data_IF_342208512697
#
_entry.id   IF_342208512697
#
_cell.length_a   1.000
_cell.length_b   1.000
_cell.length_c   1.000
_cell.angle_alpha   90.00
_cell.angle_beta   90.00
_cell.angle_gamma   90.00
#
_symmetry.space_group_name_H-M   'P 1'
#
loop_
_entity.id
_entity.type
_entity.pdbx_description
1 polymer ?
#
# COMPACT_ATOMS: atom_id res chain seq x y z
N UNK A 1 7.63 -20.46 18.81
CA UNK A 1 6.93 -19.63 18.11
C UNK A 1 5.59 -19.21 18.98
N UNK A 2 5.19 -18.38 19.14
CA UNK A 2 3.97 -17.66 19.40
C UNK A 2 2.71 -18.46 18.81
N UNK A 3 2.23 -20.08 19.79
CA UNK A 3 0.92 -20.30 18.82
C UNK A 3 -0.39 -20.23 18.50
N UNK A 4 -0.77 -18.27 18.96
CA UNK A 4 -1.81 -17.91 18.40
C UNK A 4 -1.73 -16.30 18.58
N UNK A 5 -2.18 -15.82 17.32
CA UNK A 5 -1.68 -14.43 17.06
C UNK A 5 -3.43 -13.72 16.88
N UNK A 6 -3.32 -12.57 17.58
CA UNK A 6 -4.65 -11.11 17.72
C UNK A 6 -3.71 -10.20 16.54
N UNK A 7 -4.86 -10.09 15.83
CA UNK A 7 -4.39 -9.36 14.36
C UNK A 7 -6.11 -8.38 13.71
N UNK A 8 -5.25 -7.80 12.96
CA UNK A 8 -6.81 -7.26 12.27
C UNK A 8 -6.22 -5.54 11.59
N UNK A 9 -7.17 -5.41 10.90
CA UNK A 9 -7.19 -4.12 10.11
C UNK A 9 -7.96 -3.08 10.54
N UNK A 10 -7.09 -1.91 10.95
CA UNK A 10 -7.80 -0.72 11.19
C UNK A 10 -8.50 0.12 9.94
N UNK A 11 -9.42 0.98 10.02
CA UNK A 11 -9.82 1.51 8.97
C UNK A 11 -11.11 1.90 8.76
N UNK A 12 -11.98 2.52 8.37
CA UNK A 12 -13.03 3.20 8.31
C UNK A 12 -14.07 2.95 6.96
N UNK A 13 -15.00 2.59 7.29
CA UNK A 13 -16.15 1.30 6.28
C UNK A 13 -14.97 0.64 5.25
N UNK A 14 -14.69 0.02 6.00
CA UNK A 14 -13.78 -1.25 5.49
C UNK A 14 -14.13 -2.87 5.08
N UNK A 15 -15.96 -2.96 5.45
CA UNK A 15 -16.39 -4.23 5.25
C UNK A 15 -16.08 -4.94 4.18
N UNK A 16 -15.75 -4.34 3.10
CA UNK A 16 -15.20 -4.53 1.99
C UNK A 16 -13.58 -5.43 1.33
N UNK A 17 -13.13 -5.76 2.39
CA UNK A 17 -11.26 -5.83 2.90
C UNK A 17 -10.96 -7.06 2.74
N UNK A 18 -10.75 -7.83 1.90
CA UNK A 18 -10.28 -9.50 1.53
C UNK A 18 -8.82 -9.58 2.49
N UNK A 19 -8.52 -8.64 3.67
CA UNK A 19 -7.06 -8.92 4.02
C UNK A 19 -7.47 -9.96 5.16
N UNK A 20 -8.61 -9.97 5.54
CA UNK A 20 -9.39 -11.62 6.60
C UNK A 20 -8.93 -12.81 5.93
N UNK A 21 -9.20 -13.10 4.63
CA UNK A 21 -8.89 -14.09 4.28
C UNK A 21 -7.34 -14.47 3.85
N UNK A 22 -6.87 -13.12 3.50
CA UNK A 22 -5.56 -13.63 3.04
C UNK A 22 -5.00 -13.72 4.26
N UNK A 23 -5.01 -13.47 5.84
CA UNK A 23 -4.50 -13.43 6.76
C UNK A 23 -5.01 -14.92 7.35
N UNK A 24 -6.48 -15.66 7.24
CA UNK A 24 -7.03 -16.88 7.07
C UNK A 24 -5.94 -17.82 6.49
N UNK A 25 -5.66 -18.03 5.42
CA UNK A 25 -4.64 -18.75 4.15
C UNK A 25 -3.40 -18.81 4.57
N UNK A 26 -2.60 -17.51 5.34
CA UNK A 26 -1.39 -16.88 6.07
C UNK A 26 -1.36 -17.93 7.52
N UNK A 27 -2.42 -18.06 8.09
CA UNK A 27 -2.37 -18.70 9.61
C UNK A 27 -2.58 -20.27 9.17
N UNK A 28 -3.26 -20.83 8.00
CA UNK A 28 -3.51 -22.09 7.89
C UNK A 28 -2.20 -23.07 7.31
N UNK A 29 -2.05 -22.25 6.29
CA UNK A 29 -0.09 -22.15 5.80
C UNK A 29 1.03 -22.20 6.77
N UNK A 30 0.96 -21.76 8.21
CA UNK A 30 1.80 -21.28 9.26
C UNK A 30 1.55 -22.60 10.32
N UNK A 31 0.19 -23.38 10.25
CA UNK A 31 -0.30 -24.19 11.38
C UNK A 31 -0.58 -23.32 13.25
N UNK A 32 -1.33 -22.19 12.54
CA UNK A 32 -1.41 -20.99 13.50
C UNK A 32 -3.00 -20.91 14.10
N UNK A 33 -3.35 -22.79 14.53
CA UNK A 33 -4.34 -23.06 14.89
C UNK A 33 -5.28 -21.78 15.58
N UNK A 34 -6.54 -21.39 15.85
CA UNK A 34 -6.71 -20.54 17.10
C UNK A 34 -6.23 -18.76 16.84
N UNK A 35 -5.90 -18.48 15.75
CA UNK A 35 -4.96 -17.43 15.43
C UNK A 35 -6.64 -16.89 14.44
N UNK A 36 -6.92 -14.92 14.94
CA UNK A 36 -7.35 -13.81 14.80
C UNK A 36 -6.79 -13.01 13.81
N UNK A 37 -8.26 -12.64 13.01
CA UNK A 37 -7.66 -11.70 12.13
C UNK A 37 -9.05 -10.79 11.93
N UNK A 38 -9.56 -9.69 12.32
CA UNK A 38 -10.12 -9.15 12.47
C UNK A 38 -10.54 -7.38 11.73
N UNK A 39 -11.85 -6.65 11.24
CA UNK A 39 -11.81 -5.62 11.23
C UNK A 39 -11.90 -5.03 12.18
N UNK A 40 -11.04 -4.29 12.22
CA UNK A 40 -11.31 -2.67 13.36
C UNK A 40 -12.15 -1.49 12.77
N UNK A 41 -13.20 -1.79 12.38
CA UNK A 41 -13.51 -0.20 11.44
C UNK A 41 -14.26 0.48 12.60
N UNK A 42 -13.53 1.70 12.68
CA UNK A 42 -13.97 2.88 13.66
C UNK A 42 -13.93 4.01 13.22
N UNK A 43 -14.80 5.43 13.05
CA UNK A 43 -14.64 6.55 12.64
C UNK A 43 -13.53 7.49 13.78
N UNK A 44 -13.23 6.84 14.43
CA UNK A 44 -11.95 7.31 15.12
C UNK A 44 -10.59 6.76 15.54
N UNK A 45 -9.43 7.27 15.53
CA UNK A 45 -8.31 6.09 16.26
C UNK A 45 -7.97 6.32 17.30
N UNK A 46 -8.43 7.27 17.71
CA UNK A 46 -7.89 8.11 19.41
C UNK A 46 -8.31 6.95 20.40
N UNK A 47 -9.70 6.64 20.21
CA UNK A 47 -10.35 5.44 21.33
C UNK A 47 -9.77 4.07 20.82
N UNK A 48 -9.35 3.51 19.69
CA UNK A 48 -8.78 2.35 20.14
C UNK A 48 -7.67 2.23 20.39
N UNK A 49 -6.55 3.56 20.32
CA UNK A 49 -5.46 3.50 20.83
C UNK A 49 -5.38 3.51 21.99
N UNK A 50 -6.38 4.15 22.85
CA UNK A 50 -6.21 3.97 24.48
C UNK A 50 -6.80 2.40 24.46
N UNK A 51 -7.14 1.32 24.01
CA UNK A 51 -7.70 0.35 24.47
C UNK A 51 -6.32 -0.26 24.16
N UNK A 52 -5.84 -0.19 23.16
CA UNK A 52 -4.51 -1.45 22.85
C UNK A 52 -3.14 -0.90 23.63
N UNK A 53 -3.53 0.17 24.41
CA UNK A 53 -2.35 0.57 25.16
C UNK A 53 -3.15 -0.14 26.66
N UNK A 54 -4.19 0.30 27.02
CA UNK A 54 -4.93 -0.56 28.42
C UNK A 54 -5.02 -2.47 28.41
N UNK A 55 -5.08 -2.71 27.45
CA UNK A 55 -5.44 -4.23 26.88
C UNK A 55 -4.49 -5.01 26.90
N UNK A 56 -3.31 -4.55 26.14
CA UNK A 56 -2.37 -5.38 25.44
C UNK A 56 -2.77 -6.81 24.78
N UNK A 57 -3.93 -6.61 23.98
CA UNK A 57 -5.11 -7.65 23.44
C UNK A 57 -4.43 -7.66 22.07
N UNK A 58 -3.88 -7.27 21.34
CA UNK A 58 -3.42 -7.08 19.53
C UNK A 58 -1.87 -7.29 19.70
N UNK A 59 -1.33 -8.19 19.06
CA UNK A 59 -0.26 -8.63 19.10
C UNK A 59 0.14 -7.50 17.76
N UNK A 60 -0.82 -7.31 17.10
CA UNK A 60 -0.48 -6.15 15.88
C UNK A 60 -1.55 -5.77 15.07
N UNK A 61 -1.76 -4.86 13.99
CA UNK A 61 -2.73 -4.56 13.20
C UNK A 61 -2.29 -3.96 11.64
N UNK A 62 -2.93 -3.70 10.64
CA UNK A 62 -2.52 -3.05 9.40
C UNK A 62 -3.76 -1.74 9.97
N UNK A 63 -2.71 -0.97 8.92
CA UNK A 63 -3.90 -0.04 9.02
C UNK A 63 -4.10 0.25 7.44
N UNK A 64 -5.41 0.68 7.51
CA UNK A 64 -5.90 1.60 5.72
C UNK A 64 -6.17 2.49 5.93
N UNK A 65 -6.62 3.14 4.75
CA UNK A 65 -7.34 4.51 4.76
C UNK A 65 -8.47 4.87 5.82
N UNK A 66 -9.02 5.82 6.14
CA UNK A 66 -8.16 7.15 5.87
C UNK A 66 -6.91 7.11 7.21
N UNK A 67 -6.53 6.28 7.46
CA UNK A 67 -5.63 6.42 8.62
C UNK A 67 -4.03 6.22 9.28
N UNK A 68 -3.64 5.66 7.46
CA UNK A 68 -2.55 5.29 7.44
C UNK A 68 -1.43 6.57 8.11
N UNK A 69 -1.74 7.71 8.05
CA UNK A 69 -0.74 8.88 8.14
C UNK A 69 -1.42 9.73 9.85
N UNK A 70 -2.92 9.33 10.04
CA UNK A 70 -2.99 9.54 11.28
C UNK A 70 -2.63 8.65 12.77
N UNK A 71 -2.07 7.69 12.42
CA UNK A 71 -1.76 6.79 13.73
C UNK A 71 -0.53 7.29 14.01
N UNK A 72 0.65 7.86 13.31
CA UNK A 72 2.22 8.50 13.58
C UNK A 72 2.22 8.80 14.51
N UNK A 73 1.23 9.62 15.36
CA UNK A 73 1.44 10.39 16.66
C UNK A 73 0.92 9.43 17.85
N UNK A 74 0.68 8.50 17.74
CA UNK A 74 0.28 7.35 18.77
C UNK A 74 1.51 6.21 18.71
N UNK A 75 2.26 6.13 17.73
CA UNK A 75 3.44 4.75 17.98
C UNK A 75 4.79 5.79 18.18
N UNK A 76 5.22 4.58 19.06
CA UNK A 76 6.54 4.80 19.94
C UNK A 76 7.75 4.90 19.09
N UNK A 77 7.58 4.31 18.02
CA UNK A 77 8.66 3.81 16.95
C UNK A 77 8.22 4.00 15.31
N UNK A 78 9.01 4.41 14.54
CA UNK A 78 8.67 4.12 13.18
C UNK A 78 10.33 3.84 12.43
N UNK A 79 9.31 2.43 11.55
CA UNK A 79 10.79 1.93 10.68
C UNK A 79 11.61 3.39 9.89
N UNK A 80 12.31 3.42 8.79
CA UNK A 80 13.02 4.19 8.48
C UNK A 80 11.93 3.80 6.87
N UNK A 81 11.28 2.80 6.28
CA UNK A 81 10.40 2.73 5.00
C UNK A 81 9.34 3.81 5.10
N UNK A 82 8.28 3.63 6.78
CA UNK A 82 7.56 4.39 7.16
C UNK A 82 7.83 6.23 7.59
N UNK A 83 9.26 5.91 7.95
CA UNK A 83 9.41 7.37 8.02
C UNK A 83 9.29 8.04 6.84
N UNK A 84 10.20 7.20 5.47
CA UNK A 84 10.29 8.14 3.98
C UNK A 84 8.88 7.97 3.83
N UNK A 85 8.09 7.13 3.41
CA UNK A 85 6.86 7.47 3.33
C UNK A 85 5.91 8.10 3.85
N UNK A 86 6.08 8.58 5.31
CA UNK A 86 5.39 9.26 5.78
C UNK A 86 3.81 9.15 6.04
N UNK A 87 3.83 7.54 6.20
CA UNK A 87 2.62 6.63 6.30
C UNK A 87 2.67 5.44 6.93
N UNK A 88 2.02 5.14 7.59
CA UNK A 88 2.06 3.28 8.23
C UNK A 88 0.69 2.45 7.93
N UNK A 89 0.90 1.47 7.40
CA UNK A 89 0.13 0.64 7.37
C UNK A 89 0.24 -1.02 7.76
N UNK A 90 0.83 -1.18 8.82
CA UNK A 90 1.28 -2.12 10.21
C UNK A 90 2.09 -1.72 10.82
N UNK A 91 1.38 -2.01 12.53
CA UNK A 91 1.81 -1.56 13.23
C UNK A 91 1.91 -2.87 14.47
N UNK A 92 3.11 -3.23 15.06
CA UNK A 92 3.61 -3.97 15.86
C UNK A 92 3.09 -4.07 17.51
N UNK A 93 2.65 -4.87 18.31
CA UNK A 93 2.41 -4.37 19.75
C UNK A 93 3.21 -5.54 20.22
N UNK A 94 4.31 -5.03 20.93
CA UNK A 94 5.21 -5.69 22.00
C UNK A 94 5.41 -5.48 23.14
N UNK A 95 5.84 -5.68 23.59
CA UNK A 95 6.08 -5.42 25.39
C UNK A 95 5.59 -4.09 25.74
N UNK A 96 4.58 -3.59 25.08
CA UNK A 96 3.91 -2.29 25.36
C UNK A 96 4.52 -1.14 24.28
N UNK A 97 5.32 -1.58 23.39
CA UNK A 97 5.93 -0.63 22.83
C UNK A 97 4.95 -1.05 20.98
N UNK A 98 4.41 0.39 20.64
CA UNK A 98 4.35 0.38 19.07
C UNK A 98 4.87 0.86 17.96
N UNK A 99 4.75 -0.16 17.02
CA UNK A 99 6.42 0.14 16.31
C UNK A 99 5.82 0.04 14.73
N UNK A 100 5.61 1.57 14.25
CA UNK A 100 4.69 1.10 12.69
C UNK A 100 5.82 0.67 11.80
N UNK A 101 5.34 0.40 10.53
CA UNK A 101 5.93 0.04 9.70
C UNK A 101 5.00 0.25 7.82
N UNK A 102 5.95 0.72 7.09
CA UNK A 102 4.89 0.78 5.68
C UNK A 102 5.31 -0.81 4.64
N UNK A 103 4.55 -1.76 4.76
CA UNK A 103 4.63 -2.95 3.70
C UNK A 103 3.94 -2.78 2.44
N UNK A 104 3.70 -1.72 2.14
CA UNK A 104 3.05 -1.15 0.95
C UNK A 104 4.07 -1.07 -0.64
N UNK A 105 5.56 -0.45 0.10
CA UNK A 105 6.61 -0.56 -0.43
C UNK A 105 7.13 -1.76 -1.18
N UNK A 106 7.09 -2.33 0.05
CA UNK A 106 7.09 -4.46 -0.63
C UNK A 106 6.45 -4.64 -1.59
N UNK A 107 4.94 -4.45 -1.01
CA UNK A 107 4.05 -4.86 -1.67
C UNK A 107 4.15 -4.79 -3.10
N UNK A 108 3.55 -3.50 -3.45
CA UNK A 108 4.31 -2.30 -4.74
C UNK A 108 5.39 -3.41 -5.63
N UNK A 109 6.39 -2.89 -5.13
CA UNK A 109 7.77 -3.34 -5.61
C UNK A 109 7.77 -4.66 -5.96
N UNK A 110 7.09 -5.54 -5.40
CA UNK A 110 7.34 -7.10 -5.77
C UNK A 110 6.32 -7.49 -6.50
N UNK A 111 4.98 -7.29 -7.00
CA UNK A 111 3.71 -6.86 -7.66
C UNK A 111 4.35 -6.32 -9.18
N UNK A 112 5.55 -5.41 -9.20
CA UNK A 112 5.50 -4.64 -10.16
C UNK A 112 6.49 -5.63 -10.91
N UNK A 113 7.56 -6.30 -10.24
CA UNK A 113 8.68 -7.40 -10.57
C UNK A 113 7.68 -8.75 -10.47
N UNK A 114 6.62 -8.85 -10.81
CA UNK A 114 6.02 -9.85 -11.08
C UNK A 114 5.33 -10.06 -12.64
N UNK A 115 4.49 -8.68 -12.65
CA UNK A 115 3.85 -7.68 -13.81
C UNK A 115 5.40 -8.04 -15.35
N UNK A 116 6.92 -7.14 -14.57
CA UNK A 116 7.79 -6.98 -15.83
C UNK A 116 7.82 -8.76 -15.73
N UNK A 117 7.95 -9.84 -14.91
CA UNK A 117 8.57 -10.95 -15.03
C UNK A 117 10.33 -10.62 -15.53
N UNK A 118 10.84 -11.61 -16.47
CA UNK A 118 12.29 -11.23 -16.75
C UNK A 118 12.25 -10.27 -17.70
N UNK A 119 11.53 -9.24 -18.15
CA UNK A 119 11.53 -7.98 -18.40
C UNK A 119 12.20 -6.64 -18.44
N UNK A 120 12.90 -5.65 -18.69
CA UNK A 120 13.35 -4.82 -18.32
C UNK A 120 12.34 -3.45 -17.53
N UNK A 121 12.94 -3.15 -16.40
CA UNK A 121 12.39 -2.03 -15.66
C UNK A 121 11.88 -0.85 -16.18
N UNK A 122 10.81 -0.76 -16.35
CA UNK A 122 10.23 0.70 -17.60
C UNK A 122 11.73 1.78 -16.97
N UNK A 123 12.07 2.58 -17.71
CA UNK A 123 12.44 3.82 -17.99
C UNK A 123 12.12 4.92 -16.91
N UNK A 124 10.93 5.02 -16.54
CA UNK A 124 10.50 5.89 -15.71
C UNK A 124 8.77 5.71 -15.67
N UNK A 125 7.96 6.86 -14.59
CA UNK A 125 6.81 6.61 -14.46
C UNK A 125 5.74 7.31 -13.91
N UNK A 126 4.90 7.17 -14.17
CA UNK A 126 3.62 8.44 -13.91
C UNK A 126 2.75 7.73 -12.67
N UNK A 127 2.64 8.59 -11.36
CA UNK A 127 1.92 7.99 -10.17
C UNK A 127 0.39 8.66 -10.25
N UNK A 128 -0.38 8.47 -10.00
CA UNK A 128 -1.84 9.02 -10.38
C UNK A 128 -2.05 9.01 -9.14
N UNK A 129 -2.10 10.60 -8.00
CA UNK A 129 -2.76 10.24 -6.96
C UNK A 129 -2.02 11.18 -5.87
N UNK A 130 -1.49 11.73 -4.52
CA UNK A 130 -0.55 12.26 -3.66
C UNK A 130 -0.74 11.77 -2.30
N UNK A 131 -1.61 10.51 -2.18
CA UNK A 131 -2.52 9.95 -1.11
C UNK A 131 -1.17 9.07 -0.50
N UNK A 132 -1.21 8.35 0.83
CA UNK A 132 -0.23 7.39 0.98
C UNK A 132 0.18 5.81 0.67
N UNK A 133 -0.62 5.47 -0.31
CA UNK A 133 -0.64 4.29 -1.52
C UNK A 133 0.89 5.01 -2.74
N UNK A 134 0.21 6.22 -2.66
CA UNK A 134 1.07 6.65 -4.20
C UNK A 134 2.18 7.39 -3.41
N UNK A 135 2.48 7.91 -1.87
CA UNK A 135 3.89 7.85 -1.69
C UNK A 135 4.49 6.71 -1.40
N UNK A 136 3.65 5.24 -0.97
CA UNK A 136 4.73 4.14 -0.71
C UNK A 136 5.10 3.60 -2.49
N UNK A 137 3.78 3.93 -3.13
CA UNK A 137 4.59 3.60 -4.66
C UNK A 137 5.86 4.52 -5.39
N UNK A 138 5.63 5.63 -4.86
CA UNK A 138 7.29 6.50 -4.97
C UNK A 138 8.31 6.05 -4.36
N UNK A 139 8.37 5.76 -3.18
CA UNK A 139 9.77 5.32 -2.61
C UNK A 139 9.77 3.92 -3.01
N UNK A 140 9.21 3.21 -3.45
CA UNK A 140 9.15 1.77 -3.82
C UNK A 140 10.01 1.99 -5.53
N UNK A 141 9.49 2.80 -6.42
CA UNK A 141 9.86 3.15 -7.64
C UNK A 141 11.41 3.84 -7.59
N UNK A 142 11.51 4.55 -6.71
CA UNK A 142 12.87 5.38 -6.04
C UNK A 142 14.06 3.79 -5.50
N UNK A 143 13.66 2.90 -4.88
CA UNK A 143 14.28 2.36 -4.75
C UNK A 143 14.44 0.96 -5.56
N UNK A 144 13.51 0.98 -6.91
CA UNK A 144 14.00 0.47 -7.90
C UNK A 144 14.62 0.68 -8.64
N UNK A 145 15.64 2.04 -8.32
CA UNK A 145 15.86 3.19 -9.73
C UNK A 145 14.75 3.91 -10.84
N UNK A 146 14.05 3.70 -10.40
CA UNK A 146 12.75 3.94 -11.54
C UNK A 146 12.77 5.55 -11.30
N UNK A 147 13.09 6.68 -11.95
CA UNK A 147 12.25 8.31 -12.00
C UNK A 147 11.29 8.03 -12.46
N UNK A 148 10.14 8.93 -11.54
CA UNK A 148 8.80 9.10 -11.25
C UNK A 148 8.26 10.25 -10.69
N UNK A 149 7.39 10.86 -11.56
CA UNK A 149 6.39 11.89 -11.18
C UNK A 149 5.17 11.93 -11.04
N UNK A 150 4.52 12.63 -9.82
CA UNK A 150 3.21 12.23 -9.38
C UNK A 150 2.60 13.35 -10.10
N UNK A 151 1.16 12.86 -10.55
CA UNK A 151 0.21 13.61 -11.11
C UNK A 151 -1.31 13.63 -10.39
N UNK A 152 -1.34 15.12 -9.87
CA UNK A 152 -2.53 15.01 -9.12
C UNK A 152 -3.21 16.22 -9.10
N UNK A 153 -4.34 16.47 -8.13
CA UNK A 153 -5.45 17.67 -8.02
C UNK A 153 -4.58 18.96 -7.83
N UNK A 154 -3.67 18.51 -6.83
CA UNK A 154 -3.20 19.95 -6.14
C UNK A 154 -1.27 19.81 -5.46
N UNK A 155 -0.68 18.76 -6.00
CA UNK A 155 0.41 18.74 -5.44
C UNK A 155 1.15 17.58 -7.21
N UNK A 156 1.84 18.17 -7.20
CA UNK A 156 3.63 17.96 -8.46
C UNK A 156 2.49 18.72 -9.74
N UNK A 157 2.59 17.82 -10.67
CA UNK A 157 2.02 17.76 -11.80
C UNK A 157 0.62 17.53 -11.99
N UNK A 158 -0.32 18.95 -12.70
CA UNK A 158 -1.78 18.36 -12.40
C UNK A 158 -2.12 17.87 -13.36
N UNK A 159 -3.49 17.21 -13.73
CA UNK A 159 -4.33 16.80 -14.57
C UNK A 159 -4.24 17.62 -16.06
N UNK A 160 -4.28 18.53 -15.75
CA UNK A 160 -4.32 19.76 -16.93
C UNK A 160 -3.06 19.96 -18.01
N UNK A 161 -2.13 19.86 -16.92
CA UNK A 161 -0.66 20.15 -17.24
C UNK A 161 -0.26 18.84 -17.91
N UNK A 162 -0.61 17.87 -17.51
CA UNK A 162 -0.36 16.53 -18.28
C UNK A 162 -0.63 16.63 -19.66
N UNK A 163 0.56 16.25 -20.38
CA UNK A 163 0.30 16.05 -22.22
C UNK A 163 0.35 15.25 -22.59
N UNK A 164 -0.17 14.89 -23.64
CA UNK A 164 -0.17 14.04 -24.89
C UNK A 164 1.04 13.20 -24.57
N UNK A 165 1.71 14.33 -24.79
CA UNK A 165 3.47 13.83 -25.32
C UNK A 165 3.94 13.00 -24.27
N UNK A 166 3.42 13.81 -23.07
CA UNK A 166 4.34 13.04 -21.56
C UNK A 166 3.61 11.96 -21.58
N UNK A 167 2.21 11.48 -21.43
CA UNK A 167 1.87 10.19 -21.31
C UNK A 167 2.17 9.18 -22.07
N UNK A 168 2.47 9.60 -23.57
CA UNK A 168 2.75 8.63 -24.72
C UNK A 168 3.94 7.83 -24.36
N UNK A 169 5.38 8.87 -23.58
CA UNK A 169 6.75 8.70 -23.30
C UNK A 169 6.55 7.93 -22.33
N UNK A 170 5.14 7.87 -21.41
CA UNK A 170 5.77 7.01 -19.95
C UNK A 170 5.30 5.69 -20.00
N UNK A 171 6.27 4.88 -19.78
CA UNK A 171 6.07 3.33 -19.83
C UNK A 171 5.16 2.36 -18.70
N UNK A 172 5.23 3.50 -17.80
CA UNK A 172 4.59 2.83 -16.61
C UNK A 172 3.73 4.34 -16.18
N UNK A 173 2.39 3.23 -15.94
CA UNK A 173 1.87 4.25 -15.19
C UNK A 173 0.80 3.58 -14.21
N UNK A 174 0.99 4.39 -12.86
CA UNK A 174 0.38 3.43 -11.71
C UNK A 174 -1.30 4.55 -11.20
N UNK A 175 -1.87 4.08 -10.89
CA UNK A 175 -3.01 4.69 -10.74
C UNK A 175 -3.64 4.27 -8.96
N UNK A 176 -3.34 4.93 -8.22
CA UNK A 176 -3.14 5.29 -7.13
C UNK A 176 -3.99 6.57 -5.94
N UNK A 177 -5.54 6.69 -6.96
CA UNK A 177 -6.70 6.79 -6.33
C UNK A 177 -7.78 6.28 -6.12
N UNK A 178 -8.76 6.29 -5.46
CA UNK A 178 -10.16 5.37 -4.81
C UNK A 178 -10.53 5.80 -6.43
N UNK A 179 -10.24 6.34 -7.51
CA UNK A 179 -11.61 6.60 -8.70
C UNK A 179 -11.55 5.00 -9.43
N UNK A 180 -12.76 4.42 -9.68
CA UNK A 180 -12.85 3.55 -9.97
C UNK A 180 -13.34 2.09 -9.80
N UNK A 181 -13.05 2.56 -8.13
CA UNK A 181 -13.56 1.82 -7.13
C UNK A 181 -15.00 1.18 -6.62
N UNK A 182 -15.48 0.26 -6.04
CA UNK A 182 -16.37 0.59 -5.16
C UNK A 182 -17.17 1.68 -4.80
N UNK A 183 -16.43 2.55 -4.06
CA UNK A 183 -16.83 3.49 -3.25
C UNK A 183 -17.06 5.06 -4.78
N UNK A 184 -16.44 4.86 -5.67
CA UNK A 184 -16.04 5.64 -7.01
C UNK A 184 -16.52 4.64 -8.20
N UNK A 185 -17.46 4.09 -8.56
CA UNK A 185 -18.12 3.22 -9.38
C UNK A 185 -17.93 3.93 -11.01
N UNK A 186 -17.53 3.73 -12.00
CA UNK A 186 -17.39 4.50 -13.54
C UNK A 186 -16.52 5.75 -13.33
N UNK A 187 -16.20 5.98 -12.37
CA UNK A 187 -14.94 7.30 -12.37
C UNK A 187 -13.74 6.55 -12.45
N UNK A 188 -12.90 7.57 -13.07
CA UNK A 188 -11.58 7.37 -13.72
C UNK A 188 -10.48 8.69 -13.53
N UNK A 189 -9.21 8.41 -13.46
CA UNK A 189 -8.65 9.49 -13.60
C UNK A 189 -8.39 10.56 -15.60
N UNK A 190 -8.53 11.67 -15.35
CA UNK A 190 -8.50 12.94 -16.12
C UNK A 190 -7.54 12.99 -17.19
N UNK A 191 -6.66 11.78 -17.84
CA UNK A 191 -5.82 11.54 -18.59
C UNK A 191 -6.32 11.66 -20.05
N UNK A 192 -5.13 12.29 -21.03
CA UNK A 192 -5.58 12.14 -22.66
C UNK A 192 -5.23 10.63 -22.88
N UNK A 193 -6.52 9.48 -22.82
CA UNK A 193 -6.46 8.30 -23.08
C UNK A 193 -5.76 7.69 -24.58
N UNK A 194 -6.00 9.04 -25.48
CA UNK A 194 -6.09 8.78 -27.09
C UNK A 194 -4.28 8.82 -27.41
N UNK A 195 -3.65 8.96 -26.53
CA UNK A 195 -2.12 9.34 -26.15
C UNK A 195 -1.48 7.38 -25.69
N UNK A 196 -2.48 7.01 -24.97
CA UNK A 196 -1.97 5.58 -24.50
C UNK A 196 -1.69 4.51 -25.84
N UNK A 197 -0.96 3.38 -26.11
CA UNK A 197 -0.56 2.89 -26.96
C UNK A 197 -0.13 1.10 -26.16
N UNK A 198 0.25 0.17 -27.00
CA UNK A 198 1.05 -1.05 -26.63
C UNK A 198 2.14 -1.49 -25.96
N UNK A 199 2.83 -0.24 -26.02
CA UNK A 199 4.06 -0.46 -25.14
C UNK A 199 4.13 -0.12 -23.85
N UNK A 200 3.02 0.29 -23.33
CA UNK A 200 3.09 1.08 -21.44
C UNK A 200 2.26 -0.26 -20.74
N UNK A 201 2.23 -0.26 -19.44
CA UNK A 201 1.92 -1.03 -18.39
C UNK A 201 1.14 -0.12 -17.62
N UNK A 202 0.21 -0.12 -17.37
CA UNK A 202 -1.18 0.28 -16.69
C UNK A 202 -1.18 -0.57 -14.85
N UNK A 203 -0.98 0.03 -14.06
CA UNK A 203 -0.86 -0.46 -12.90
C UNK A 203 -2.35 0.31 -11.59
N UNK A 204 -3.36 -0.25 -11.78
CA UNK A 204 -4.39 0.52 -10.64
C UNK A 204 -4.23 -0.26 -9.25
N UNK A 205 -4.12 0.04 -8.54
CA UNK A 205 -3.94 0.16 -6.75
C UNK A 205 -5.01 -0.70 -6.49
N UNK A 206 -6.39 -0.21 -6.62
CA UNK A 206 -7.89 -1.27 -6.65
C UNK A 206 -7.15 -2.77 -7.01
N UNK A 207 -8.54 -3.03 -6.52
CA UNK A 207 -8.60 -4.14 -7.00
C UNK A 207 -10.17 -5.18 -7.03
N UNK A 208 -10.86 -4.49 -7.09
CA UNK A 208 -12.34 -4.60 -6.72
C UNK A 208 -12.92 -2.93 -7.14
N UNK A 209 -13.68 -3.24 -8.63
CA UNK A 209 -13.72 -3.99 -9.72
C UNK A 209 -11.99 -4.67 -10.11
N UNK A 210 -12.01 -6.21 -10.70
CA UNK A 210 -11.03 -6.28 -11.51
C UNK A 210 -10.71 -5.67 -12.27
N UNK A 211 -11.55 -4.98 -13.24
CA UNK A 211 -11.22 -4.08 -14.12
C UNK A 211 -11.81 -3.18 -13.83
N UNK A 212 -10.58 -1.67 -14.13
CA UNK A 212 -11.43 -0.52 -13.47
C UNK A 212 -11.37 0.17 -14.69
N UNK A 213 -12.28 1.39 -14.91
CA UNK A 213 -12.50 2.27 -15.80
C UNK A 213 -11.25 2.57 -16.41
N UNK A 214 -10.01 2.86 -15.37
CA UNK A 214 -8.92 2.72 -15.76
C UNK A 214 -8.13 2.00 -16.69
N UNK A 215 -8.38 0.71 -16.54
CA UNK A 215 -7.61 -0.65 -17.05
C UNK A 215 -8.56 -0.95 -18.32
N UNK A 216 -9.93 -0.65 -18.54
CA UNK A 216 -10.71 -0.78 -19.72
C UNK A 216 -9.80 -0.16 -20.76
N UNK A 217 -9.80 1.42 -20.24
CA UNK A 217 -8.88 2.64 -21.02
C UNK A 217 -7.46 1.92 -21.65
N UNK A 218 -6.91 1.02 -20.66
CA UNK A 218 -5.27 0.55 -20.97
C UNK A 218 -5.81 -0.52 -22.35
N UNK A 219 -6.33 -1.20 -22.03
CA UNK A 219 -6.83 -2.60 -23.26
C UNK A 219 -7.42 -1.97 -23.67
N UNK A 220 -8.24 -0.90 -24.15
CA UNK A 220 -8.93 -0.70 -25.14
C UNK A 220 -8.02 0.18 -26.48
N UNK A 221 -6.22 0.63 -25.71
CA UNK A 221 -5.44 1.03 -26.47
C UNK A 221 -4.47 -0.13 -26.59
N UNK A 222 -4.61 -1.34 -25.96
CA UNK A 222 -3.72 -2.34 -26.55
C UNK A 222 -2.68 -2.39 -25.23
N UNK A 223 -2.36 -1.81 -23.92
CA UNK A 223 -1.60 -1.78 -22.89
C UNK A 223 -1.87 -3.05 -22.02
N UNK A 224 -0.57 -3.39 -21.50
CA UNK A 224 -0.31 -4.38 -20.36
C UNK A 224 -1.12 -4.15 -19.38
N UNK A 225 -2.03 -4.04 -18.63
CA UNK A 225 -2.99 -3.83 -17.50
C UNK A 225 -2.70 -5.25 -16.48
N UNK A 226 -2.71 -4.50 -14.92
CA UNK A 226 -2.27 -5.07 -13.74
C UNK A 226 -3.48 -4.27 -12.51
N UNK A 227 -4.41 -5.06 -12.18
CA UNK A 227 -4.93 -4.99 -10.90
C UNK A 227 -4.50 -4.69 -9.06
N UNK A 228 -4.63 -4.05 -8.06
CA UNK A 228 -4.13 -4.11 -6.80
C UNK A 228 -3.70 -5.83 -6.34
N UNK A 229 -4.09 -6.45 -6.90
CA UNK A 229 -4.58 -8.30 -6.07
C UNK A 229 -2.77 -8.56 -5.75
N UNK A 230 -2.15 -8.90 -7.06
CA UNK A 230 -0.78 -9.28 -6.05
C UNK A 230 0.13 -7.88 -5.22
N UNK A 231 -0.09 -6.84 -5.55
CA UNK A 231 0.34 -6.16 -4.78
C UNK A 231 -0.50 -6.17 -2.90
N UNK A 232 -1.98 -6.45 -3.60
CA UNK A 232 -2.49 -6.85 -1.51
C UNK A 232 -1.88 -7.88 -0.62
N UNK A 233 -1.48 -9.13 -1.75
CA UNK A 233 -1.02 -10.51 -1.32
C UNK A 233 0.47 -9.84 -0.90
N UNK A 234 1.32 -9.46 -1.53
CA UNK A 234 3.04 -9.24 -0.95
C UNK A 234 2.96 -8.31 -0.01
N UNK A 235 2.04 -7.18 0.15
CA UNK A 235 2.02 -6.27 1.51
C UNK A 235 1.24 -7.47 2.53
N UNK A 236 0.54 -8.15 2.56
CA UNK A 236 -0.06 -8.85 3.45
C UNK A 236 0.94 -10.24 4.10
N UNK A 237 2.08 -10.56 3.26
CA UNK A 237 2.81 -11.55 3.53
C UNK A 237 4.39 -10.57 3.89
N UNK A 238 4.50 -9.79 3.50
CA UNK A 238 5.33 -8.38 4.56
C UNK A 238 4.53 -8.22 5.87
N UNK A 239 3.81 -7.69 6.00
CA UNK A 239 3.44 -7.63 7.40
C UNK A 239 3.35 -8.57 7.97
N UNK A 240 2.95 -10.08 7.38
CA UNK A 240 3.37 -11.16 8.15
C UNK A 240 4.60 -11.64 8.92
N UNK A 241 5.72 -11.18 8.23
CA UNK A 241 6.81 -11.16 8.72
C UNK A 241 6.94 -10.36 9.61
N UNK A 242 6.68 -9.23 9.82
CA UNK A 242 7.10 -8.13 10.84
C UNK A 242 6.00 -8.83 12.06
N UNK A 243 4.90 -9.41 11.58
CA UNK A 243 4.08 -9.99 13.23
C UNK A 243 4.63 -10.63 13.66
N UNK A 244 5.43 -12.03 13.01
CA UNK A 244 6.08 -13.19 13.24
C UNK A 244 7.84 -12.94 14.26
N UNK A 245 8.04 -11.52 13.43
CA UNK A 245 9.48 -11.64 14.10
C UNK A 245 9.19 -10.96 15.48
N UNK A 246 9.77 -11.99 16.24
CA UNK A 246 10.19 -11.77 17.76
C UNK A 246 11.31 -10.19 18.02
N UNK A 247 12.09 -10.04 17.44
CA UNK A 247 13.13 -9.15 17.53
C UNK A 247 12.36 -7.74 17.35
N UNK A 248 12.71 -6.95 18.29
CA UNK A 248 12.22 -5.45 18.55
C UNK A 248 13.74 -4.58 17.94
N UNK A 249 12.79 -4.10 16.07
CA UNK A 249 14.52 -3.58 15.65
C UNK A 249 14.80 -2.35 16.69
N UNK A 250 16.20 -2.55 17.06
CA UNK A 250 16.69 -1.80 17.78
C UNK A 250 17.03 -0.21 16.69
N UNK A 251 17.04 0.87 17.21
CA UNK A 251 17.49 2.03 16.81
C UNK A 251 18.59 2.01 15.98
N UNK A 252 18.05 2.00 14.67
CA UNK A 252 19.63 2.66 14.05
C UNK A 252 20.81 2.94 14.95
N UNK A 253 21.83 2.91 15.60
CA UNK A 253 22.62 4.14 16.40
C UNK A 253 23.29 5.12 15.30
N UNK A 254 22.31 6.02 14.75
CA UNK A 254 22.69 7.02 14.45
C UNK A 254 24.23 7.93 15.63
N UNK A 255 25.22 7.84 14.78
CA UNK A 255 26.47 8.43 15.19
C UNK A 255 26.68 9.73 15.95
N UNK A 256 26.79 9.78 17.55
CA UNK A 256 27.69 10.44 17.87
C UNK A 256 28.06 10.84 17.34
N UNK A 257 28.34 12.84 17.15
CA UNK A 257 29.36 12.89 16.04
C UNK A 257 29.36 13.99 17.26
N UNK A 258 30.93 14.11 17.67
CA UNK A 258 31.93 14.76 18.53
C UNK A 258 31.79 15.99 18.53
#
# INVERSE_FOLDING_TARGET
>A
MKSVYRLGLLGRDIGYSRSPELFAEIFRREGLEGSTYRLIDRSEVSPFFTEVRRTAHWDGFNVTTPYKTAVIPYLDRLDPLSTAVGAVNCVTCREGILTGYNTDVEGFAASLREEIGEGTLPGCALILGSGGASRAVRVALEQLGIPSETVSRSRGLTYEELTPEQLARTPLIVHATPLGSAKYPGAKPPLPYDALHAGQLLIDLTYEPEVTPFLEEGLAHGCRTANGLTMLRAQAEAAWHHFRDKRISEPSSSSKVS
#
